data_IF_256825671511
#
_entry.id   IF_256825671511
#
_cell.length_a   1.000
_cell.length_b   1.000
_cell.length_c   1.000
_cell.angle_alpha   90.00
_cell.angle_beta   90.00
_cell.angle_gamma   90.00
#
_symmetry.space_group_name_H-M   'P 1'
#
loop_
_entity.id
_entity.type
_entity.pdbx_description
1 polymer ?
#
# COMPACT_ATOMS: atom_id res chain seq x y z
N UNK A 1 28.61 -33.52 50.06
CA UNK A 1 28.27 -32.15 49.99
C UNK A 1 27.61 -31.81 48.99
N UNK A 2 26.30 -31.56 49.10
CA UNK A 2 24.94 -30.72 48.26
C UNK A 2 25.02 -30.38 46.89
N UNK A 3 23.75 -31.47 46.10
CA UNK A 3 22.60 -30.69 45.38
C UNK A 3 21.24 -31.17 44.95
N UNK A 4 19.82 -31.02 45.23
CA UNK A 4 19.00 -31.68 45.29
C UNK A 4 18.61 -30.96 44.19
N UNK A 5 18.21 -32.19 43.04
CA UNK A 5 16.71 -32.37 42.12
C UNK A 5 15.79 -31.63 42.73
N UNK A 6 14.50 -30.79 41.98
CA UNK A 6 13.21 -30.32 41.85
C UNK A 6 12.90 -29.90 40.35
N UNK A 7 12.25 -31.02 40.06
CA UNK A 7 11.00 -30.75 38.67
C UNK A 7 10.18 -29.94 39.12
N UNK A 8 9.44 -28.95 38.65
CA UNK A 8 8.07 -28.58 39.29
C UNK A 8 6.72 -28.84 38.74
N UNK A 9 6.17 -29.36 39.05
CA UNK A 9 4.53 -29.97 38.59
C UNK A 9 3.52 -29.27 38.99
N UNK A 10 2.95 -28.68 38.63
CA UNK A 10 1.56 -27.68 37.89
C UNK A 10 -0.11 -28.18 38.83
N UNK A 11 -0.05 -27.43 39.90
CA UNK A 11 -0.65 -27.37 40.96
C UNK A 11 -2.08 -26.98 40.50
N UNK A 12 -3.13 -27.91 40.69
CA UNK A 12 -4.64 -27.89 40.62
C UNK A 12 -5.42 -26.94 41.10
N UNK A 13 -6.60 -26.12 40.43
CA UNK A 13 -7.31 -25.18 41.51
C UNK A 13 -8.27 -25.69 42.12
N UNK A 14 -8.33 -25.88 43.36
CA UNK A 14 -9.46 -26.27 44.43
C UNK A 14 -11.27 -25.80 43.79
N UNK A 15 -12.29 -27.05 43.78
CA UNK A 15 -13.55 -27.39 43.44
C UNK A 15 -14.31 -26.22 44.02
N UNK A 16 -13.75 -24.97 44.80
CA UNK A 16 -14.86 -24.07 45.37
C UNK A 16 -14.89 -22.75 44.89
N UNK A 17 -13.73 -23.15 43.62
CA UNK A 17 -14.27 -21.49 42.66
C UNK A 17 -14.70 -22.02 41.25
N UNK A 18 -15.04 -22.69 40.96
CA UNK A 18 -15.73 -23.59 39.71
C UNK A 18 -17.54 -22.71 39.59
N UNK A 19 -17.72 -23.19 41.25
CA UNK A 19 -19.12 -22.94 41.32
C UNK A 19 -20.16 -21.88 41.10
N UNK A 20 -18.76 -20.66 41.74
CA UNK A 20 -18.78 -19.15 41.49
C UNK A 20 -18.75 -18.68 40.54
N UNK A 21 -18.15 -19.67 39.22
CA UNK A 21 -17.78 -18.74 38.14
C UNK A 21 -19.20 -19.47 37.26
N UNK A 22 -19.90 -20.11 37.77
CA UNK A 22 -21.14 -21.19 36.96
C UNK A 22 -22.37 -19.98 37.45
N UNK A 23 -22.31 -19.38 38.88
CA UNK A 23 -23.20 -18.78 39.42
C UNK A 23 -23.70 -17.03 38.60
N UNK A 24 -21.96 -16.93 38.35
CA UNK A 24 -22.34 -15.71 37.39
C UNK A 24 -22.64 -15.78 36.31
N UNK A 25 -21.91 -16.33 35.98
CA UNK A 25 -22.65 -16.85 34.03
C UNK A 25 -23.94 -16.83 33.38
N UNK A 26 -25.24 -17.57 35.11
CA UNK A 26 -26.27 -17.57 34.68
C UNK A 26 -27.15 -16.20 35.24
N UNK A 27 -26.46 -15.33 36.10
CA UNK A 27 -27.05 -14.01 36.47
C UNK A 27 -26.85 -13.24 35.11
N UNK A 28 -25.69 -13.22 34.32
CA UNK A 28 -25.84 -12.48 32.60
C UNK A 28 -26.75 -13.15 32.29
N UNK A 29 -27.00 -13.91 31.99
CA UNK A 29 -27.96 -14.82 31.04
C UNK A 29 -29.66 -13.86 31.40
N UNK A 30 -29.78 -14.22 32.56
CA UNK A 30 -31.03 -13.78 32.97
C UNK A 30 -31.25 -12.27 32.66
N UNK A 31 -30.31 -11.57 32.73
CA UNK A 31 -30.51 -10.13 32.64
C UNK A 31 -30.71 -9.71 31.28
N UNK A 32 -30.44 -10.48 30.12
CA UNK A 32 -30.49 -10.25 28.76
C UNK A 32 -32.05 -10.30 28.24
N UNK A 33 -32.53 -12.04 28.86
CA UNK A 33 -33.74 -12.21 28.36
C UNK A 33 -34.85 -10.71 29.01
N UNK A 34 -34.50 -10.60 30.45
CA UNK A 34 -35.57 -9.38 30.71
C UNK A 34 -35.19 -8.18 29.86
N UNK A 35 -34.10 -7.53 29.44
CA UNK A 35 -33.78 -6.49 28.69
C UNK A 35 -34.80 -6.68 27.43
N UNK A 36 -34.94 -7.77 26.57
CA UNK A 36 -35.17 -8.33 25.14
C UNK A 36 -37.05 -8.63 25.47
N UNK A 37 -37.03 -8.69 26.72
CA UNK A 37 -38.81 -9.07 27.07
C UNK A 37 -39.38 -6.84 27.28
N UNK A 38 -38.72 -6.52 27.98
CA UNK A 38 -38.76 -5.10 28.22
C UNK A 38 -39.06 -4.24 27.34
N UNK A 39 -38.28 -4.19 26.17
CA UNK A 39 -38.09 -3.47 25.00
C UNK A 39 -38.99 -4.04 23.52
N UNK A 40 -39.51 -5.38 24.17
CA UNK A 40 -41.09 -5.94 22.87
C UNK A 40 -42.15 -5.09 23.84
N UNK A 41 -42.13 -4.58 24.87
CA UNK A 41 -43.33 -4.81 25.87
C UNK A 41 -43.82 -2.91 25.59
N UNK A 42 -42.85 -1.95 25.00
CA UNK A 42 -43.01 -0.67 25.01
C UNK A 42 -43.32 0.14 23.87
N UNK A 43 -43.89 -0.85 22.78
CA UNK A 43 -44.45 0.50 21.62
C UNK A 43 -45.25 -0.36 20.81
N UNK A 44 -46.24 -1.44 21.28
CA UNK A 44 -47.49 -1.31 20.34
C UNK A 44 -48.50 -1.16 21.33
N UNK A 45 -49.39 -0.04 21.45
CA UNK A 45 -50.45 0.78 21.95
C UNK A 45 -50.77 2.41 21.62
N UNK A 46 -51.12 2.42 20.67
CA UNK A 46 -52.77 3.50 20.72
C UNK A 46 -53.28 3.65 19.58
N UNK A 47 -54.71 3.69 19.13
CA UNK A 47 -55.34 3.42 17.80
C UNK A 47 -56.55 4.52 18.02
N UNK A 48 -56.69 4.88 17.16
CA UNK A 48 -58.06 5.79 16.31
C UNK A 48 -58.81 6.61 17.20
N UNK A 49 -59.34 7.44 16.09
CA UNK A 49 -60.16 8.12 16.41
C UNK A 49 -60.49 8.99 14.68
N UNK A 50 -61.74 8.66 14.25
CA UNK A 50 -62.00 8.90 12.78
C UNK A 50 -62.98 10.56 12.28
N UNK A 51 -62.18 11.13 11.36
CA UNK A 51 -63.25 11.71 10.76
C UNK A 51 -63.14 12.22 8.86
N UNK A 52 -63.96 11.98 8.35
CA UNK A 52 -64.16 11.62 6.55
C UNK A 52 -64.33 13.45 6.35
N UNK A 53 -63.52 13.52 5.44
CA UNK A 53 -63.55 14.89 4.07
C UNK A 53 -62.68 14.03 3.11
N UNK A 54 -63.18 14.11 1.44
CA UNK A 54 -63.16 14.16 0.39
C UNK A 54 -61.70 13.94 -0.25
N UNK A 55 -61.70 13.16 -1.11
CA UNK A 55 -60.84 12.83 -2.09
C UNK A 55 -59.99 14.11 -2.76
N UNK A 56 -58.74 14.17 -2.99
CA UNK A 56 -58.14 14.19 -4.11
C UNK A 56 -56.62 13.21 -3.91
N UNK A 57 -56.07 12.86 -5.38
CA UNK A 57 -55.04 11.93 -6.05
C UNK A 57 -53.72 12.55 -5.46
N UNK A 58 -52.71 12.00 -4.62
CA UNK A 58 -51.40 12.65 -5.27
C UNK A 58 -51.21 12.81 -6.29
N UNK A 59 -49.99 13.74 -6.78
CA UNK A 59 -49.54 13.73 -8.30
C UNK A 59 -48.83 12.46 -8.26
N UNK A 60 -48.81 12.22 -9.74
CA UNK A 60 -47.89 10.87 -9.89
C UNK A 60 -46.74 11.02 -10.35
N UNK A 61 -45.78 10.99 -9.45
CA UNK A 61 -44.00 11.20 -9.36
C UNK A 61 -43.81 10.55 -10.60
N UNK A 62 -43.27 11.49 -11.40
CA UNK A 62 -42.57 10.78 -12.96
C UNK A 62 -41.57 10.21 -12.23
N UNK A 63 -40.81 8.60 -12.75
CA UNK A 63 -39.44 8.05 -12.60
C UNK A 63 -38.58 9.43 -12.61
N UNK A 64 -38.01 10.36 -11.63
CA UNK A 64 -36.71 11.16 -12.11
C UNK A 64 -35.55 9.97 -12.48
N UNK A 65 -35.75 10.36 -14.09
CA UNK A 65 -34.47 9.82 -14.59
C UNK A 65 -33.07 9.56 -14.32
N UNK A 66 -32.34 8.49 -13.68
CA UNK A 66 -31.39 8.38 -12.58
C UNK A 66 -30.28 9.08 -13.62
N UNK A 67 -29.40 10.18 -13.89
CA UNK A 67 -28.60 10.67 -14.59
C UNK A 67 -27.16 9.25 -14.48
N UNK A 68 -27.19 8.57 -15.71
CA UNK A 68 -26.38 7.25 -16.22
C UNK A 68 -24.71 7.57 -15.10
N UNK A 69 -24.85 7.05 -14.83
CA UNK A 69 -23.71 6.89 -13.92
C UNK A 69 -22.15 7.21 -14.77
N UNK A 70 -21.61 7.86 -14.12
CA UNK A 70 -19.88 8.59 -15.15
C UNK A 70 -19.06 6.98 -15.55
N UNK A 71 -19.11 7.56 -16.78
CA UNK A 71 -18.14 6.03 -17.27
C UNK A 71 -17.11 6.21 -16.08
N UNK A 72 -16.55 4.62 -16.08
CA UNK A 72 -15.80 4.67 -15.15
C UNK A 72 -14.16 5.07 -15.50
N UNK A 73 -14.04 5.13 -16.71
CA UNK A 73 -12.64 5.65 -16.77
C UNK A 73 -12.64 6.43 -17.97
N UNK A 74 -11.69 8.01 -17.75
CA UNK A 74 -11.79 8.80 -18.41
C UNK A 74 -10.57 9.17 -19.26
N UNK A 75 -10.44 8.32 -20.25
CA UNK A 75 -9.30 8.42 -21.65
C UNK A 75 -8.70 9.54 -21.11
N UNK A 76 -8.79 10.25 -21.45
CA UNK A 76 -8.22 11.96 -21.66
C UNK A 76 -7.20 12.76 -20.17
N UNK A 77 -7.93 12.06 -19.46
CA UNK A 77 -7.66 12.54 -17.94
C UNK A 77 -5.98 11.79 -17.93
N UNK A 78 -5.10 13.03 -17.17
CA UNK A 78 -3.90 12.53 -17.25
C UNK A 78 -3.04 12.11 -15.95
N UNK A 79 -4.21 12.57 -15.07
CA UNK A 79 -3.65 11.51 -13.55
C UNK A 79 -4.22 10.14 -13.13
N UNK A 80 -4.01 9.90 -11.73
CA UNK A 80 -4.75 8.54 -11.76
C UNK A 80 -6.30 8.90 -11.53
N UNK A 81 -6.21 10.03 -10.22
CA UNK A 81 -7.39 10.11 -9.43
C UNK A 81 -8.63 11.08 -10.66
N UNK A 82 -8.14 11.85 -11.56
CA UNK A 82 -9.06 11.93 -12.30
C UNK A 82 -9.18 10.85 -13.81
N UNK A 83 -8.45 10.20 -13.80
CA UNK A 83 -8.51 8.84 -15.17
C UNK A 83 -9.32 7.79 -14.78
N UNK A 84 -9.44 7.45 -13.33
CA UNK A 84 -10.52 6.79 -12.64
C UNK A 84 -11.46 7.03 -11.80
N UNK A 85 -12.50 6.82 -12.42
CA UNK A 85 -13.68 7.35 -11.50
C UNK A 85 -13.79 6.41 -10.73
N UNK A 86 -14.65 6.80 -9.29
CA UNK A 86 -14.46 6.10 -7.95
C UNK A 86 -16.39 5.28 -8.43
N UNK A 87 -16.40 4.17 -7.66
CA UNK A 87 -16.89 3.27 -8.35
C UNK A 87 -18.19 3.92 -7.69
N UNK A 88 -19.63 3.23 -8.34
CA UNK A 88 -20.92 4.05 -7.34
C UNK A 88 -20.69 3.65 -6.13
N UNK A 89 -21.52 4.55 -5.53
CA UNK A 89 -21.91 4.00 -3.57
C UNK A 89 -20.34 4.28 -3.14
N UNK A 90 -19.42 4.41 -3.64
CA UNK A 90 -18.03 5.20 -2.68
C UNK A 90 -17.84 6.27 -3.23
N UNK A 91 -16.98 7.09 -2.10
CA UNK A 91 -16.20 8.42 -2.25
C UNK A 91 -15.06 8.32 -2.00
N UNK A 92 -14.34 8.53 -2.50
CA UNK A 92 -12.90 9.15 -2.56
C UNK A 92 -12.31 9.83 -1.67
N UNK A 93 -11.03 8.58 -0.82
CA UNK A 93 -10.37 9.42 0.41
C UNK A 93 -9.43 10.62 -0.28
N UNK A 94 -10.00 12.02 0.34
CA UNK A 94 -9.18 13.09 -0.28
C UNK A 94 -7.60 13.00 0.62
N UNK A 95 -6.79 13.52 -0.04
CA UNK A 95 -5.38 13.49 -0.10
C UNK A 95 -5.28 14.66 0.90
N UNK A 96 -4.24 15.16 1.98
CA UNK A 96 -3.54 16.13 2.10
C UNK A 96 -2.94 16.06 1.83
N UNK A 97 -3.22 17.96 1.45
CA UNK A 97 -2.16 18.38 0.19
C UNK A 97 -0.53 18.25 0.54
N UNK A 98 0.07 18.47 -0.23
CA UNK A 98 1.37 18.04 -0.76
C UNK A 98 1.84 16.55 0.55
N UNK A 99 1.17 15.76 0.56
CA UNK A 99 1.28 14.69 1.18
C UNK A 99 1.93 13.59 0.05
N UNK A 100 2.33 12.57 0.47
CA UNK A 100 2.68 11.22 -0.22
C UNK A 100 1.51 10.84 -1.22
N UNK A 101 0.37 10.41 0.09
CA UNK A 101 -1.15 10.35 -0.75
C UNK A 101 -1.69 11.10 -2.47
N UNK A 102 -1.19 12.53 -1.99
CA UNK A 102 -1.63 13.42 -2.83
C UNK A 102 -0.88 13.40 -3.66
N UNK A 103 0.35 13.24 -4.15
CA UNK A 103 1.35 12.74 -4.95
C UNK A 103 0.78 11.48 -5.77
N UNK A 104 0.58 10.73 -5.32
CA UNK A 104 0.17 9.06 -6.28
C UNK A 104 -0.80 9.42 -6.76
N UNK A 105 -1.75 10.01 -6.10
CA UNK A 105 -3.46 10.53 -6.44
C UNK A 105 -3.37 11.03 -7.91
N UNK A 106 -2.47 12.58 -8.29
CA UNK A 106 -1.93 13.08 -8.95
C UNK A 106 -0.91 12.54 -9.77
N UNK A 107 -0.59 11.34 -9.52
CA UNK A 107 0.83 10.85 -10.58
C UNK A 107 0.30 11.44 -11.81
N UNK A 108 1.10 11.56 -12.62
CA UNK A 108 0.84 11.72 -14.27
C UNK A 108 0.81 10.54 -14.66
N UNK A 109 -0.04 10.20 -15.56
CA UNK A 109 -0.54 8.91 -16.82
C UNK A 109 0.40 9.07 -17.85
N UNK A 110 0.63 8.45 -18.97
CA UNK A 110 1.21 8.06 -20.16
C UNK A 110 -0.34 8.10 -20.77
N UNK A 111 -0.97 8.33 -22.22
CA UNK A 111 -1.81 7.77 -22.93
C UNK A 111 -2.62 6.91 -22.45
N UNK A 112 -3.85 6.57 -22.63
CA UNK A 112 -4.59 5.74 -22.07
C UNK A 112 -4.11 4.53 -22.56
N UNK A 113 -4.38 4.07 -23.93
CA UNK A 113 -3.79 3.18 -24.63
C UNK A 113 -2.19 2.64 -24.52
N UNK A 114 -1.44 3.11 -23.72
CA UNK A 114 -0.49 2.49 -23.86
C UNK A 114 0.07 1.18 -22.82
N UNK A 115 0.97 0.27 -23.36
CA UNK A 115 1.43 -0.41 -22.84
C UNK A 115 3.01 -0.44 -22.47
N UNK A 116 3.26 -0.80 -21.20
CA UNK A 116 4.43 -0.67 -19.76
C UNK A 116 5.46 -0.85 -21.12
N UNK A 117 6.19 -0.65 -21.03
CA UNK A 117 7.55 -1.41 -21.16
C UNK A 117 8.66 -2.05 -20.23
N UNK A 118 9.26 -3.39 -20.80
CA UNK A 118 9.34 -4.31 -19.85
C UNK A 118 10.86 -4.63 -20.85
N UNK A 119 11.71 -4.64 -19.79
CA UNK A 119 13.09 -5.22 -20.12
C UNK A 119 12.95 -6.76 -20.89
N UNK A 120 13.43 -7.01 -21.78
CA UNK A 120 13.64 -8.36 -22.67
C UNK A 120 14.81 -8.88 -22.44
N UNK A 121 14.98 -10.04 -21.80
CA UNK A 121 16.54 -10.61 -21.30
C UNK A 121 17.18 -11.21 -22.67
N UNK A 122 16.50 -11.67 -23.56
CA UNK A 122 16.72 -12.38 -24.69
C UNK A 122 17.71 -10.98 -25.65
N UNK A 123 16.78 -10.42 -25.86
CA UNK A 123 17.24 -9.25 -26.53
C UNK A 123 18.39 -7.99 -26.05
N UNK A 124 17.97 -8.13 -24.94
CA UNK A 124 18.76 -7.19 -24.13
C UNK A 124 17.69 -5.22 -24.11
N UNK A 125 16.54 -5.77 -24.69
CA UNK A 125 16.27 -3.96 -25.34
C UNK A 125 14.83 -3.70 -24.35
N UNK A 126 14.36 -2.99 -23.98
CA UNK A 126 12.84 -2.59 -23.94
C UNK A 126 12.13 -2.84 -24.71
N UNK A 127 10.71 -3.47 -24.76
CA UNK A 127 9.84 -4.18 -25.17
C UNK A 127 8.36 -3.59 -24.43
N UNK A 128 7.22 -3.45 -25.66
CA UNK A 128 6.02 -3.28 -24.94
C UNK A 128 5.72 -5.02 -24.15
N UNK A 129 5.57 -4.70 -22.97
CA UNK A 129 4.54 -5.67 -22.46
C UNK A 129 3.31 -5.90 -22.96
N UNK A 130 2.84 -6.77 -23.52
CA UNK A 130 1.13 -6.17 -24.29
C UNK A 130 0.43 -7.62 -23.05
N UNK A 131 1.24 -8.97 -22.44
CA UNK A 131 0.69 -9.37 -21.58
C UNK A 131 0.79 -8.98 -19.95
N UNK A 132 1.16 -7.57 -19.60
CA UNK A 132 1.10 -6.81 -18.52
C UNK A 132 -0.37 -6.40 -18.06
N UNK A 133 -0.92 -7.02 -16.91
CA UNK A 133 -1.99 -6.42 -16.47
C UNK A 133 -2.68 -5.02 -16.28
N UNK A 134 -2.08 -4.27 -17.11
CA UNK A 134 -2.37 -3.05 -17.41
C UNK A 134 -3.62 -2.03 -17.62
N UNK A 135 -3.89 -1.16 -16.51
CA UNK A 135 -4.90 -0.08 -17.01
C UNK A 135 -4.93 1.02 -17.31
N UNK A 136 -3.54 1.51 -16.93
CA UNK A 136 -2.86 2.73 -17.31
C UNK A 136 -1.00 2.57 -16.50
N UNK A 137 -0.28 3.07 -17.67
CA UNK A 137 1.05 3.09 -17.34
C UNK A 137 1.61 4.66 -16.31
N UNK A 138 2.52 4.74 -15.33
CA UNK A 138 2.38 5.86 -14.70
C UNK A 138 4.34 6.54 -16.06
N UNK A 139 3.78 7.89 -15.72
CA UNK A 139 4.96 9.01 -16.43
C UNK A 139 5.85 8.75 -16.12
N UNK A 140 6.60 7.62 -15.58
CA UNK A 140 8.31 7.97 -15.35
C UNK A 140 8.93 6.78 -15.88
N UNK A 141 10.27 7.24 -16.37
CA UNK A 141 11.26 6.20 -17.32
C UNK A 141 11.63 5.20 -16.17
N UNK A 142 12.31 4.10 -17.04
CA UNK A 142 13.45 3.31 -16.26
C UNK A 142 14.43 4.03 -15.77
N UNK A 143 14.94 3.75 -15.00
CA UNK A 143 16.42 3.78 -14.09
C UNK A 143 17.46 3.25 -15.32
N UNK A 144 18.24 3.92 -15.62
CA UNK A 144 19.09 3.16 -16.53
C UNK A 144 19.13 2.30 -17.84
N UNK A 145 17.09 1.89 -18.17
CA UNK A 145 16.75 1.34 -19.31
C UNK A 145 17.01 0.11 -19.61
N UNK A 146 17.80 -0.82 -18.18
CA UNK A 146 18.63 -1.54 -18.54
C UNK A 146 17.63 -2.74 -17.44
N UNK A 147 17.88 -3.77 -16.81
CA UNK A 147 17.16 -4.84 -15.60
C UNK A 147 17.77 -3.92 -14.72
N UNK A 148 17.66 -3.26 -14.27
CA UNK A 148 17.75 -2.69 -13.09
C UNK A 148 16.71 -2.63 -11.98
N UNK A 149 15.86 -1.68 -12.04
CA UNK A 149 14.65 -1.20 -11.32
C UNK A 149 13.71 -2.77 -11.65
N UNK A 150 13.84 -3.32 -10.63
CA UNK A 150 12.76 -4.56 -10.16
C UNK A 150 11.35 -4.20 -9.49
N UNK A 151 10.69 -5.40 -9.26
CA UNK A 151 9.08 -4.93 -8.46
C UNK A 151 9.07 -3.87 -7.41
N UNK A 152 9.98 -4.16 -6.48
CA UNK A 152 10.42 -3.59 -4.63
C UNK A 152 11.04 -1.79 -5.28
N UNK A 153 11.65 -1.98 -5.89
CA UNK A 153 12.57 -0.59 -6.27
C UNK A 153 12.30 0.68 -6.88
N UNK A 154 10.42 -0.42 -7.58
CA UNK A 154 9.70 0.74 -8.60
C UNK A 154 9.19 1.67 -7.27
N UNK A 155 8.60 0.65 -5.76
CA UNK A 155 7.70 1.29 -5.27
C UNK A 155 8.61 2.52 -4.27
N UNK A 156 10.11 2.04 -4.01
CA UNK A 156 10.78 2.82 -3.38
C UNK A 156 11.05 4.24 -3.82
N UNK A 157 11.43 4.13 -5.51
CA UNK A 157 11.81 5.01 -6.54
C UNK A 157 10.36 6.39 -6.21
N UNK A 158 9.29 5.31 -6.60
CA UNK A 158 7.77 6.64 -6.08
C UNK A 158 8.01 7.40 -5.15
N UNK A 159 8.82 6.62 -3.74
CA UNK A 159 8.69 7.78 -2.79
C UNK A 159 9.73 8.09 -2.57
N UNK A 160 11.08 8.02 -2.77
CA UNK A 160 12.18 9.10 -3.13
C UNK A 160 11.93 9.93 -3.79
N UNK A 161 10.97 9.95 -5.18
CA UNK A 161 10.88 10.76 -5.88
C UNK A 161 10.10 11.96 -5.56
N UNK A 162 8.63 11.48 -4.73
CA UNK A 162 8.57 12.35 -4.06
C UNK A 162 8.82 13.36 -3.15
N UNK A 163 9.82 12.51 -2.29
CA UNK A 163 10.79 13.36 -1.22
C UNK A 163 12.26 14.06 -1.73
N UNK A 164 12.33 13.77 -3.01
CA UNK A 164 13.42 14.38 -3.61
C UNK A 164 12.52 15.84 -4.14
N UNK A 165 11.29 15.87 -4.82
CA UNK A 165 10.67 17.05 -5.47
C UNK A 165 10.41 17.73 -4.53
N UNK A 166 9.74 17.22 -3.06
CA UNK A 166 9.77 18.24 -2.18
C UNK A 166 11.17 18.83 -1.41
N UNK A 167 12.43 18.44 -1.95
CA UNK A 167 13.56 19.09 -1.15
C UNK A 167 13.87 18.64 0.23
N UNK A 168 13.23 17.28 0.60
CA UNK A 168 13.36 16.41 1.74
C UNK A 168 14.96 15.85 1.59
N UNK A 169 16.01 16.06 0.85
CA UNK A 169 16.86 15.18 0.86
C UNK A 169 17.25 14.49 2.08
N UNK A 170 17.59 14.59 2.99
CA UNK A 170 17.57 14.27 3.86
C UNK A 170 17.11 13.36 4.89
N UNK A 171 15.59 13.16 4.35
CA UNK A 171 14.79 11.84 4.62
C UNK A 171 14.81 10.60 3.16
N UNK A 172 15.53 11.08 2.63
CA UNK A 172 15.67 10.15 1.35
C UNK A 172 17.04 9.38 1.98
N UNK A 173 16.55 7.78 2.86
CA UNK A 173 17.71 6.73 3.51
C UNK A 173 16.82 5.65 3.21
N UNK A 174 17.26 4.53 2.78
CA UNK A 174 17.27 3.16 2.84
C UNK A 174 17.88 2.06 3.22
N UNK A 175 17.93 1.66 3.83
CA UNK A 175 18.49 0.44 4.56
C UNK A 175 18.55 -0.47 3.29
N UNK A 176 20.05 -1.00 3.45
CA UNK A 176 20.56 -2.31 2.65
C UNK A 176 20.51 -3.57 3.62
N UNK A 177 20.12 -4.48 3.66
CA UNK A 177 20.69 -6.01 4.25
C UNK A 177 21.84 -6.42 3.90
N UNK A 178 22.63 -5.57 4.70
CA UNK A 178 24.31 -6.04 5.42
C UNK A 178 24.16 -6.26 6.61
N UNK A 179 25.52 -6.97 6.81
CA UNK A 179 25.65 -7.55 8.99
C UNK A 179 26.70 -6.52 8.72
N UNK A 180 26.68 -5.40 9.57
CA UNK A 180 25.46 -4.86 9.84
C UNK A 180 24.77 -4.30 8.34
N UNK A 181 23.36 -3.93 9.01
CA UNK A 181 22.38 -3.39 8.12
C UNK A 181 23.07 -1.77 7.69
N UNK A 182 23.08 -1.89 6.56
CA UNK A 182 23.81 -0.38 6.07
C UNK A 182 22.47 0.68 5.70
N UNK A 183 22.47 2.27 6.34
CA UNK A 183 21.51 3.09 5.86
C UNK A 183 22.14 3.70 4.65
N UNK A 184 21.90 3.68 3.87
CA UNK A 184 21.93 4.29 2.67
C UNK A 184 21.19 5.69 2.25
N UNK A 185 21.93 6.96 2.97
CA UNK A 185 21.07 8.30 3.03
C UNK A 185 21.63 8.92 1.70
N UNK A 186 21.27 9.92 0.97
CA UNK A 186 21.10 10.26 -0.31
C UNK A 186 21.79 11.68 0.40
N UNK A 187 22.03 12.10 1.43
CA UNK A 187 22.43 13.40 2.19
C UNK A 187 23.71 13.20 1.90
N UNK A 188 23.90 12.15 2.60
CA UNK A 188 26.48 11.82 2.64
C UNK A 188 26.10 11.11 0.92
N UNK A 189 25.37 10.90 0.51
CA UNK A 189 25.67 10.43 -1.31
C UNK A 189 26.01 11.85 -1.98
N UNK A 190 25.13 12.83 -1.24
CA UNK A 190 25.11 14.14 -2.11
C UNK A 190 26.51 15.36 -1.67
N UNK A 191 26.99 14.42 -0.45
CA UNK A 191 28.25 15.35 -0.22
C UNK A 191 29.52 14.39 -0.90
N UNK A 192 29.50 13.59 -2.00
CA UNK A 192 30.30 12.76 -2.34
C UNK A 192 30.30 11.26 -1.68
N UNK A 193 30.00 11.00 -0.68
CA UNK A 193 29.83 9.44 -0.15
C UNK A 193 29.47 8.79 -1.44
N UNK A 194 30.33 7.41 -1.06
CA UNK A 194 29.84 6.44 -2.22
C UNK A 194 29.80 5.24 -1.63
N UNK A 195 29.66 3.91 -2.22
CA UNK A 195 29.16 2.83 -1.17
C UNK A 195 30.68 2.45 -1.38
N UNK A 196 31.66 1.30 -0.89
CA UNK A 196 32.70 1.12 0.00
C UNK A 196 32.03 -0.64 -0.55
N UNK A 197 32.30 -1.47 -0.76
CA UNK A 197 31.82 -2.63 -1.45
C UNK A 197 33.14 -3.96 -1.68
N UNK A 198 34.69 -3.45 -1.14
CA UNK A 198 35.66 -4.18 -0.70
C UNK A 198 35.45 -5.62 0.21
N UNK A 199 34.47 -5.39 1.20
CA UNK A 199 34.17 -6.87 1.81
C UNK A 199 32.60 -7.37 1.71
N UNK A 200 32.33 -6.64 0.61
CA UNK A 200 30.69 -7.39 0.13
C UNK A 200 30.86 -9.13 0.04
N UNK A 201 31.71 -9.43 -0.17
CA UNK A 201 32.15 -10.53 -0.01
C UNK A 201 32.97 -11.24 0.55
N UNK A 202 33.24 -10.55 1.64
CA UNK A 202 33.61 -10.56 3.04
C UNK A 202 33.38 -10.30 4.02
N UNK A 203 31.85 -10.77 4.58
CA UNK A 203 30.82 -10.81 5.24
C UNK A 203 29.85 -10.26 5.06
N UNK A 204 29.52 -9.81 3.50
CA UNK A 204 28.09 -8.88 3.48
C UNK A 204 27.82 -7.59 3.88
N UNK A 205 29.35 -6.99 3.75
CA UNK A 205 29.88 -5.67 4.61
C UNK A 205 29.76 -4.71 3.20
N UNK A 206 28.95 -3.51 3.71
CA UNK A 206 29.01 -1.92 2.75
C UNK A 206 29.07 -1.15 3.93
N UNK A 207 30.11 -0.16 3.49
CA UNK A 207 30.40 1.36 4.27
C UNK A 207 30.37 2.12 3.53
N UNK A 208 30.91 3.44 3.92
CA UNK A 208 30.82 4.67 3.11
C UNK A 208 32.50 4.70 2.67
N UNK A 209 32.41 4.83 1.52
CA UNK A 209 33.95 5.43 1.29
C UNK A 209 33.71 7.56 1.26
N UNK A 210 34.42 8.08 2.06
CA UNK A 210 34.26 9.43 2.02
C UNK A 210 35.73 9.86 1.41
N UNK A 211 36.83 9.54 1.57
CA UNK A 211 38.24 9.58 0.93
C UNK A 211 38.19 9.22 -0.68
N UNK A 212 37.74 9.90 -1.36
CA UNK A 212 38.13 9.58 -2.96
C UNK A 212 39.80 9.44 -3.37
N UNK A 213 40.67 9.50 -2.33
CA UNK A 213 41.45 8.24 -2.66
C UNK A 213 41.69 7.38 -3.17
N UNK A 214 42.67 7.15 -3.87
CA UNK A 214 42.72 5.57 -5.36
C UNK A 214 41.81 4.26 -4.75
N UNK A 215 41.74 4.28 -3.41
CA UNK A 215 41.65 2.74 -2.71
C UNK A 215 40.35 2.35 -3.30
N UNK A 216 39.10 3.28 -2.68
CA UNK A 216 37.59 3.44 -3.11
C UNK A 216 37.13 3.35 -4.59
N UNK A 217 38.20 3.49 -5.19
CA UNK A 217 37.92 3.41 -6.83
C UNK A 217 37.17 4.79 -7.41
N UNK A 218 36.81 5.72 -6.64
CA UNK A 218 35.61 6.65 -6.77
C UNK A 218 36.66 7.75 -7.03
N UNK A 219 36.98 7.99 -8.72
CA UNK A 219 37.85 9.30 -8.61
C UNK A 219 37.24 10.82 -9.56
N UNK A 220 36.19 10.43 -10.03
CA UNK A 220 34.79 11.53 -10.12
C UNK A 220 33.74 11.93 -9.29
N UNK A 221 33.84 12.48 -8.27
CA UNK A 221 32.56 12.46 -7.69
C UNK A 221 31.73 13.66 -7.62
N UNK A 222 30.74 12.88 -8.56
CA UNK A 222 29.42 14.39 -8.45
C UNK A 222 28.87 15.01 -7.21
N UNK A 223 28.86 16.26 -6.37
CA UNK A 223 28.61 16.93 -5.49
C UNK A 223 27.28 17.02 -5.73
N UNK A 224 26.44 17.46 -4.86
CA UNK A 224 24.84 18.13 -4.92
C UNK A 224 23.73 17.37 -4.81
N UNK A 225 22.40 18.29 -5.55
CA UNK A 225 21.27 17.39 -5.40
C UNK A 225 20.79 17.26 -6.70
N UNK A 226 21.75 17.35 -7.54
CA UNK A 226 21.44 17.14 -9.26
C UNK A 226 20.59 15.92 -9.29
N UNK A 227 20.07 16.33 -10.65
CA UNK A 227 18.93 15.17 -10.94
C UNK A 227 19.94 13.60 -11.25
N UNK A 228 20.88 14.06 -11.87
CA UNK A 228 22.27 12.96 -12.24
C UNK A 228 22.73 12.40 -10.89
N UNK A 229 23.11 12.74 -10.20
CA UNK A 229 23.55 12.62 -8.43
C UNK A 229 22.20 11.95 -8.05
N UNK A 230 21.22 12.22 -7.85
CA UNK A 230 19.66 11.53 -7.55
C UNK A 230 19.98 10.51 -7.93
N UNK A 231 19.71 10.21 -9.42
CA UNK A 231 19.40 9.22 -10.42
C UNK A 231 20.56 7.94 -9.20
N UNK A 232 21.95 8.73 -9.90
CA UNK A 232 22.80 7.92 -9.38
C UNK A 232 22.94 7.29 -8.21
N UNK A 233 22.32 7.80 -7.39
CA UNK A 233 22.11 7.27 -5.62
C UNK A 233 21.07 6.15 -5.75
N UNK A 234 20.16 6.49 -6.41
CA UNK A 234 18.98 5.24 -6.47
C UNK A 234 19.50 4.34 -7.18
N UNK A 235 20.29 4.32 -8.43
CA UNK A 235 21.24 2.93 -9.04
C UNK A 235 21.76 2.29 -8.76
N UNK A 236 22.45 3.15 -7.05
CA UNK A 236 23.03 2.20 -5.90
C UNK A 236 22.61 1.62 -5.05
N UNK A 237 21.50 2.13 -4.69
CA UNK A 237 20.60 1.59 -3.25
C UNK A 237 19.62 0.52 -4.40
N UNK A 238 19.26 0.58 -5.61
CA UNK A 238 18.33 -0.39 -6.46
C UNK A 238 19.47 -1.64 -6.54
N UNK A 239 20.54 -1.21 -6.80
CA UNK A 239 21.41 -3.04 -7.28
C UNK A 239 21.95 -3.97 -5.86
N UNK A 240 21.99 -2.82 -4.50
CA UNK A 240 21.71 -3.42 -3.45
C UNK A 240 20.92 -4.20 -2.72
N UNK A 241 19.50 -3.95 -3.02
CA UNK A 241 18.49 -4.17 -2.25
C UNK A 241 17.16 -4.75 -2.89
N UNK A 242 16.16 -5.32 -2.06
CA UNK A 242 15.57 -6.35 -2.38
C UNK A 242 14.09 -5.93 -1.76
N UNK A 243 12.93 -7.16 -2.16
CA UNK A 243 12.02 -6.62 -1.15
C UNK A 243 11.93 -6.81 0.78
N UNK A 244 13.04 -7.58 0.81
CA UNK A 244 13.36 -7.72 1.90
C UNK A 244 13.90 -6.82 2.86
N UNK A 245 14.55 -5.82 1.39
CA UNK A 245 15.49 -4.71 2.07
C UNK A 245 13.93 -3.41 2.31
N UNK A 246 13.44 -3.61 1.42
CA UNK A 246 11.99 -2.47 1.94
C UNK A 246 11.44 -3.00 2.65
N UNK A 247 11.20 -3.81 3.02
CA UNK A 247 10.07 -4.03 4.00
C UNK A 247 11.05 -3.67 5.68
N UNK A 248 12.17 -3.39 5.79
CA UNK A 248 13.29 -2.58 6.89
C UNK A 248 12.90 -1.18 6.91
N UNK A 249 12.33 -0.59 5.51
CA UNK A 249 12.20 0.50 5.75
C UNK A 249 10.82 1.55 6.06
N UNK A 250 10.05 0.06 6.20
CA UNK A 250 8.57 0.75 6.42
C UNK A 250 8.15 -0.19 7.73
N UNK A 251 6.36 -0.11 8.15
CA UNK A 251 6.16 -0.19 9.56
C UNK A 251 5.02 -1.22 8.82
N UNK A 252 4.57 -2.43 9.29
CA UNK A 252 3.68 -3.08 9.00
C UNK A 252 2.10 -2.81 10.23
N UNK A 253 1.17 -2.67 9.35
CA UNK A 253 -0.26 -2.15 10.21
C UNK A 253 -0.66 -3.16 10.74
N UNK A 254 -1.07 -2.95 11.97
CA UNK A 254 -1.78 -4.02 12.39
C UNK A 254 -3.45 -4.91 11.96
N UNK A 255 -3.54 -3.76 11.51
CA UNK A 255 -4.98 -4.63 10.40
C UNK A 255 -4.88 -4.13 8.87
N UNK A 256 -5.09 -4.73 7.90
CA UNK A 256 -4.99 -4.34 6.54
C UNK A 256 -6.28 -3.00 6.30
N UNK A 257 -7.43 -3.08 7.16
CA UNK A 257 -8.10 -2.01 7.11
C UNK A 257 -7.83 -0.91 7.34
N UNK A 258 -6.78 -0.66 8.06
CA UNK A 258 -6.24 0.29 8.00
C UNK A 258 -5.36 1.49 6.93
N UNK A 259 -5.47 0.84 5.83
CA UNK A 259 -4.58 0.79 4.69
C UNK A 259 -5.33 2.25 3.92
N UNK A 260 -4.26 3.09 3.09
CA UNK A 260 -4.25 3.99 3.00
C UNK A 260 -3.59 4.56 1.85
N UNK A 261 -3.67 5.62 0.84
CA UNK A 261 -2.78 5.64 0.15
C UNK A 261 -1.42 5.66 -0.01
N UNK A 262 -0.41 5.68 -0.22
CA UNK A 262 0.46 5.27 -0.25
C UNK A 262 1.23 3.78 0.26
N UNK A 263 0.48 3.55 0.76
CA UNK A 263 0.81 2.07 1.50
C UNK A 263 0.75 0.74 0.46
N UNK A 264 1.79 -0.27 0.89
CA UNK A 264 2.76 -1.17 0.17
C UNK A 264 1.62 -2.51 0.40
N UNK A 265 1.20 -3.44 -0.30
CA UNK A 265 0.70 -4.91 -0.37
C UNK A 265 2.36 -5.45 -0.58
N UNK A 266 1.98 -6.46 0.68
CA UNK A 266 2.77 -7.60 0.06
C UNK A 266 2.78 -8.77 0.13
N UNK A 267 2.81 -9.88 -0.91
CA UNK A 267 1.66 -10.66 -0.77
C UNK A 267 2.87 -11.85 -0.23
N UNK A 268 1.82 -13.32 0.54
CA UNK A 268 2.57 -14.54 0.72
C UNK A 268 3.33 -15.24 -0.01
N UNK A 269 3.00 -14.56 -1.22
CA UNK A 269 3.38 -16.01 -2.52
C UNK A 269 4.35 -14.92 -2.89
N UNK A 270 6.12 -15.07 -2.76
CA UNK A 270 7.47 -14.58 -3.14
C UNK A 270 7.21 -14.30 -4.44
N UNK A 271 6.73 -14.93 -5.71
CA UNK A 271 6.67 -14.48 -7.21
C UNK A 271 5.73 -13.31 -7.28
N UNK A 272 4.44 -12.79 -6.25
CA UNK A 272 3.84 -12.04 -6.23
C UNK A 272 4.59 -10.57 -6.43
N UNK A 273 4.78 -9.54 -7.32
CA UNK A 273 5.46 -8.41 -6.96
C UNK A 273 4.69 -7.79 -5.78
N UNK A 274 5.46 -6.90 -4.90
CA UNK A 274 4.56 -5.91 -4.13
C UNK A 274 3.89 -4.56 -4.82
N UNK A 275 2.30 -4.27 -4.37
CA UNK A 275 1.74 -3.24 -4.79
C UNK A 275 1.70 -1.93 -4.40
N UNK A 276 1.92 -0.85 -4.37
CA UNK A 276 1.93 0.43 -3.82
C UNK A 276 0.25 0.80 -4.25
N UNK A 277 -0.95 1.03 -2.79
CA UNK A 277 -1.92 1.77 -2.91
C UNK A 277 -1.67 3.52 -3.72
N UNK A 278 -2.17 3.36 -4.74
CA UNK A 278 -2.74 4.51 -5.29
C UNK A 278 -3.35 5.50 -5.22
N UNK A 279 -4.75 5.00 -5.11
CA UNK A 279 -6.12 5.72 -4.35
C UNK A 279 -6.73 4.77 -4.28
N UNK A 280 -7.52 5.30 -3.09
CA UNK A 280 -8.72 4.76 -2.46
C UNK A 280 -10.00 5.33 -2.07
N UNK A 281 -11.13 4.58 -1.93
CA UNK A 281 -12.42 4.91 -1.45
C UNK A 281 -13.00 4.45 -0.56
N UNK A 282 -13.74 4.83 0.10
CA UNK A 282 -14.63 4.14 0.80
C UNK A 282 -16.29 4.32 0.77
N UNK A 283 -16.92 3.45 1.47
CA UNK A 283 -18.27 2.88 0.82
C UNK A 283 -19.01 3.83 2.25
N UNK A 284 -19.40 4.94 2.41
CA UNK A 284 -20.01 5.83 3.59
C UNK A 284 -21.24 4.67 4.37
N UNK A 285 -22.03 4.37 3.82
CA UNK A 285 -22.49 3.21 4.71
C UNK A 285 -22.32 2.10 4.78
N UNK A 286 -21.53 1.23 4.83
CA UNK A 286 -20.93 0.09 5.72
C UNK A 286 -18.83 0.73 6.10
N UNK A 287 -18.88 1.72 5.23
CA UNK A 287 -16.99 1.42 5.78
C UNK A 287 -16.13 0.97 4.96
N UNK A 288 -16.40 -0.20 3.85
CA UNK A 288 -15.77 -0.99 3.23
C UNK A 288 -14.77 -0.16 2.12
N UNK A 289 -13.89 -0.34 1.81
CA UNK A 289 -12.82 -0.02 0.91
C UNK A 289 -12.75 -0.76 -0.15
N UNK A 290 -12.31 0.70 -1.61
CA UNK A 290 -11.86 -0.32 -2.44
C UNK A 290 -10.82 0.91 -2.85
N UNK A 291 -9.48 0.08 -3.35
CA UNK A 291 -8.47 0.61 -4.08
C UNK A 291 -7.48 0.50 -5.28
N UNK A 292 -7.27 1.68 -5.78
CA UNK A 292 -6.13 0.96 -6.74
C UNK A 292 -5.28 1.10 -6.42
N UNK A 293 -4.21 -0.24 -7.41
CA UNK A 293 -2.52 -0.05 -6.62
C UNK A 293 -1.87 -0.55 -8.38
N UNK A 294 -0.51 0.22 -8.09
CA UNK A 294 0.54 0.43 -8.78
C UNK A 294 1.58 -0.76 -8.54
N UNK A 295 2.14 -0.99 -9.45
CA UNK A 295 3.11 -2.39 -9.05
C UNK A 295 4.49 -1.78 -10.32
N UNK A 296 5.53 -2.27 -10.10
CA UNK A 296 6.80 -3.26 -11.44
C UNK A 296 6.80 -4.52 -11.51
N UNK A 297 7.90 -4.64 -12.06
CA UNK A 297 7.76 -6.54 -12.05
C UNK A 297 9.83 -6.77 -12.46
N UNK A 298 9.51 -7.97 -12.88
CA UNK A 298 10.65 -8.97 -12.56
C UNK A 298 10.81 -9.30 -13.94
N UNK A 299 11.27 -9.48 -15.06
CA UNK A 299 12.34 -8.49 -15.58
C UNK A 299 11.73 -6.84 -15.41
N UNK A 300 12.69 -6.27 -14.69
CA UNK A 300 12.45 -4.53 -15.15
C UNK A 300 11.20 -4.13 -15.72
N UNK A 301 10.20 -3.40 -15.55
CA UNK A 301 9.10 -2.81 -16.48
C UNK A 301 8.74 -1.68 -15.93
N UNK A 302 8.02 -1.03 -16.65
CA UNK A 302 7.75 0.62 -15.88
C UNK A 302 6.45 -0.16 -14.77
N UNK A 303 6.03 1.20 -14.01
CA UNK A 303 5.38 1.22 -13.30
C UNK A 303 3.89 1.32 -13.38
N UNK A 304 2.92 0.40 -13.64
CA UNK A 304 1.78 0.56 -14.17
C UNK A 304 1.13 0.51 -12.85
N UNK A 305 -0.53 0.71 -13.32
CA UNK A 305 -1.82 0.53 -12.55
C UNK A 305 -2.39 -0.98 -13.30
N UNK A 306 -2.08 -1.54 -11.76
CA UNK A 306 -2.60 -3.16 -12.29
C UNK A 306 -4.57 -3.30 -12.32
N UNK A 307 -4.81 -3.94 -13.70
CA UNK A 307 -6.45 -4.08 -13.89
C UNK A 307 -6.95 -5.13 -13.40
N UNK A 308 -8.10 -4.42 -12.52
CA UNK A 308 -8.97 -5.60 -12.18
C UNK A 308 -9.64 -6.92 -13.03
N UNK A 309 -8.85 -8.00 -13.28
CA UNK A 309 -9.91 -8.93 -14.53
C UNK A 309 -10.69 -9.32 -13.62
N UNK A 310 -11.24 -9.42 -12.50
CA UNK A 310 -11.68 -10.10 -11.75
C UNK A 310 -13.28 -9.58 -11.41
N UNK A 311 -12.87 -8.20 -11.46
CA UNK A 311 -14.77 -7.50 -11.27
C UNK A 311 -14.37 -6.40 -12.51
N UNK A 312 -15.33 -6.41 -13.28
CA UNK A 312 -15.16 -5.66 -14.57
C UNK A 312 -16.29 -4.45 -13.75
N UNK A 313 -17.33 -4.52 -13.21
CA UNK A 313 -17.88 -3.19 -12.59
C UNK A 313 -17.00 -2.13 -11.78
N UNK A 314 -15.93 -2.26 -11.40
CA UNK A 314 -15.12 -1.57 -10.52
C UNK A 314 -13.76 -1.50 -11.39
N UNK A 315 -13.55 -1.95 -12.23
CA UNK A 315 -12.19 -2.18 -13.13
C UNK A 315 -11.94 -0.53 -13.30
N UNK A 316 -10.57 -0.23 -12.60
CA UNK A 316 -9.02 -0.82 -12.05
C UNK A 316 -8.98 -0.98 -10.30
N UNK A 317 -10.34 -0.52 -9.77
CA UNK A 317 -10.46 -0.86 -8.26
C UNK A 317 -10.98 -2.31 -8.10
N UNK A 318 -9.68 -2.32 -6.89
CA UNK A 318 -10.17 -3.51 -5.83
C UNK A 318 -10.80 -3.40 -5.02
N UNK A 319 -11.11 -4.54 -4.28
CA UNK A 319 -12.18 -4.66 -2.79
C UNK A 319 -10.81 -5.23 -2.00
N UNK A 320 -10.49 -4.07 -0.91
CA UNK A 320 -9.40 -4.25 0.59
C UNK A 320 -10.05 -5.27 1.54
N UNK A 321 -11.80 -6.21 1.33
CA UNK A 321 -11.77 -6.92 1.90
C UNK A 321 -11.10 -8.59 1.20
N UNK A 322 -10.74 -8.47 -0.28
CA UNK A 322 -10.46 -9.58 -1.01
C UNK A 322 -9.06 -9.07 -1.27
N UNK A 323 -7.93 -8.93 -0.67
CA UNK A 323 -6.83 -8.79 -0.03
C UNK A 323 -6.38 -10.56 -0.01
N UNK A 324 -5.34 -11.15 -0.60
CA UNK A 324 -5.12 -12.34 -0.47
C UNK A 324 -4.87 -13.13 0.95
N UNK A 325 -4.82 -13.88 1.11
CA UNK A 325 -5.03 -14.92 2.62
C UNK A 325 -3.01 -14.63 2.71
N UNK A 326 -2.54 -14.29 3.73
CA UNK A 326 -1.49 -14.21 3.86
C UNK A 326 -0.71 -12.65 3.20
N UNK A 327 -1.44 -11.91 2.54
CA UNK A 327 -0.80 -9.98 1.95
C UNK A 327 -0.77 -9.70 3.47
N UNK A 328 0.06 -8.65 3.73
CA UNK A 328 0.66 -7.85 4.50
C UNK A 328 0.59 -6.79 4.07
N UNK A 329 0.46 -5.16 4.93
CA UNK A 329 0.52 -3.45 4.42
C UNK A 329 1.23 -3.44 5.10
N UNK A 330 2.15 -3.07 4.58
CA UNK A 330 3.00 -1.69 5.05
C UNK A 330 2.91 -0.52 4.54
N UNK A 331 3.63 0.89 5.65
CA UNK A 331 4.10 1.88 5.50
C UNK A 331 4.98 2.21 5.64
N UNK A 332 5.37 2.94 4.94
CA UNK A 332 6.85 3.87 4.93
C UNK A 332 7.28 4.41 5.97
N UNK A 333 8.20 4.76 6.76
CA UNK A 333 8.74 4.82 8.36
C UNK A 333 9.00 6.75 8.03
#
# INVERSE_FOLDING_TARGET
>A
MNRNNLYGKKRSIPLSNKILMIASLVCVAAAIVVFIFFNRHQKNKNTNGSDIVLSSQPPTETPSEATPAPDPIVPSATTISQRFNVPSGYERVQAESESFAAYLQNFSLRDYDTKPLVYDTETKTLINNESAPSASVLALDLINRGNLQQSSDSLLRLYAEYLYGKGRYTDIAFNLLTTPVFRCDFDTWSKGGRLDLSKINEGNQISWCLDHSGDCGHKDVELGTSEGTFRYYLQNVMTYSDTSSLVTNMTKLSAPQDASVGDIIVYADPQEAPAIIVDLAVNPSDGSKVYIMARGGSPACEIYVVRNDSDAAINPWHKLSELPIGASVYRFK
#
